data_IF_944424508983
#
_entry.id   IF_944424508983
#
_cell.length_a   1.000
_cell.length_b   1.000
_cell.length_c   1.000
_cell.angle_alpha   90.00
_cell.angle_beta   90.00
_cell.angle_gamma   90.00
#
_symmetry.space_group_name_H-M   'P 1'
#
loop_
_entity.id
_entity.type
_entity.pdbx_description
1 polymer ?
#
# COMPACT_ATOMS: atom_id res chain seq x y z
N UNK A 1 42.08 -58.15 9.34
CA UNK A 1 41.77 -57.13 8.06
C UNK A 1 40.41 -56.29 8.84
N UNK A 2 40.77 -55.04 8.76
CA UNK A 2 39.90 -54.21 9.54
C UNK A 2 39.00 -52.83 8.42
N UNK A 3 38.11 -53.19 8.29
CA UNK A 3 37.49 -52.08 7.58
C UNK A 3 37.37 -51.15 8.18
N UNK A 4 37.94 -49.69 8.01
CA UNK A 4 37.13 -48.38 8.87
C UNK A 4 36.24 -47.96 7.75
N UNK A 5 35.05 -47.90 8.67
CA UNK A 5 33.80 -47.16 7.38
C UNK A 5 33.91 -46.01 8.48
N UNK A 6 34.48 -44.78 8.21
CA UNK A 6 33.79 -43.40 8.30
C UNK A 6 32.74 -43.06 7.66
N UNK A 7 31.50 -42.65 8.68
CA UNK A 7 30.35 -42.12 8.12
C UNK A 7 30.53 -40.49 8.03
N UNK A 8 30.68 -40.41 7.10
CA UNK A 8 30.58 -38.89 6.98
C UNK A 8 29.27 -37.95 7.06
N UNK A 9 28.53 -37.49 8.07
CA UNK A 9 27.37 -36.89 8.12
C UNK A 9 27.86 -35.43 7.93
N UNK A 10 27.74 -34.86 6.43
CA UNK A 10 27.58 -33.67 6.13
C UNK A 10 26.46 -33.10 6.50
N UNK A 11 26.65 -32.11 7.45
CA UNK A 11 25.84 -31.36 7.84
C UNK A 11 25.35 -29.90 7.01
N UNK A 12 24.52 -30.06 5.99
CA UNK A 12 24.69 -28.99 4.81
C UNK A 12 23.39 -28.18 6.30
N UNK A 13 24.64 -27.05 6.91
CA UNK A 13 24.22 -25.95 7.25
C UNK A 13 23.87 -25.01 5.83
N UNK A 14 22.14 -24.96 5.94
CA UNK A 14 21.91 -23.81 4.69
C UNK A 14 21.46 -21.94 5.76
N UNK A 15 22.47 -21.30 5.43
CA UNK A 15 22.30 -20.70 6.20
C UNK A 15 21.52 -20.12 5.21
N UNK A 16 19.67 -20.10 5.23
CA UNK A 16 18.81 -19.62 4.01
C UNK A 16 19.27 -18.00 4.79
N UNK A 17 20.26 -17.10 4.06
CA UNK A 17 19.95 -15.40 4.11
C UNK A 17 19.03 -15.01 3.12
N UNK A 18 17.58 -14.83 4.18
CA UNK A 18 16.25 -14.86 3.28
C UNK A 18 16.34 -12.85 3.59
N UNK A 19 17.61 -12.87 2.47
CA UNK A 19 17.45 -11.35 2.10
C UNK A 19 16.19 -11.36 1.00
N UNK A 20 15.64 -10.76 1.01
CA UNK A 20 14.69 -10.51 -0.02
C UNK A 20 15.13 -9.35 -1.07
N UNK A 21 14.53 -9.62 -2.45
CA UNK A 21 14.88 -8.75 -3.65
C UNK A 21 14.76 -7.58 -3.68
N UNK A 22 16.20 -6.37 -4.15
CA UNK A 22 15.85 -5.64 -3.93
C UNK A 22 14.49 -4.50 -4.76
N UNK A 23 14.15 -3.52 -4.22
CA UNK A 23 13.14 -3.31 -4.87
C UNK A 23 12.98 -1.37 -4.65
N UNK A 24 12.79 -0.52 -5.74
CA UNK A 24 11.88 0.45 -5.31
C UNK A 24 10.30 0.62 -5.26
N UNK A 25 9.96 1.78 -4.30
CA UNK A 25 8.61 1.97 -4.82
C UNK A 25 8.46 3.41 -4.62
N UNK A 26 7.44 4.04 -4.21
CA UNK A 26 6.91 5.03 -4.89
C UNK A 26 5.84 5.66 -3.53
N UNK A 27 6.23 6.71 -2.86
CA UNK A 27 5.55 7.23 -1.90
C UNK A 27 5.04 8.61 -2.19
N UNK A 28 3.81 8.89 -1.88
CA UNK A 28 2.89 10.09 -2.09
C UNK A 28 1.88 10.64 -1.23
N UNK A 29 0.84 11.74 -1.62
CA UNK A 29 0.08 11.50 -0.21
C UNK A 29 -0.60 13.00 -0.85
N UNK A 30 -1.93 12.87 -0.34
CA UNK A 30 -2.78 14.46 -0.59
C UNK A 30 -2.32 15.37 -1.99
N UNK A 31 -3.42 14.53 -3.14
CA UNK A 31 -3.25 15.06 -4.11
C UNK A 31 -4.72 15.60 -4.12
N UNK A 32 -5.09 15.36 -3.12
CA UNK A 32 -6.65 16.41 -2.89
C UNK A 32 -7.35 16.89 -4.50
N UNK A 33 -8.02 15.62 -5.31
CA UNK A 33 -8.28 15.62 -6.56
C UNK A 33 -9.60 16.30 -6.38
N UNK A 34 -9.91 17.82 -6.78
CA UNK A 34 -11.02 18.25 -6.69
C UNK A 34 -10.61 20.30 -6.36
N UNK A 35 -9.39 20.23 -5.85
CA UNK A 35 -8.88 21.14 -6.11
C UNK A 35 -8.37 21.41 -7.52
N UNK A 36 -8.32 22.66 -8.59
CA UNK A 36 -8.59 22.36 -9.88
C UNK A 36 -6.80 22.56 -10.50
N UNK A 37 -5.99 23.30 -9.87
CA UNK A 37 -4.79 23.10 -9.89
C UNK A 37 -3.76 21.79 -9.27
N UNK A 38 -4.32 21.40 -8.80
CA UNK A 38 -3.64 19.56 -8.09
C UNK A 38 -3.62 19.07 -9.17
N UNK A 39 -4.65 18.70 -9.89
CA UNK A 39 -4.51 18.08 -11.17
C UNK A 39 -4.06 17.73 -12.70
N UNK A 40 -3.17 19.28 -12.58
CA UNK A 40 -2.12 19.21 -13.52
C UNK A 40 -0.87 19.08 -12.83
N UNK A 41 -0.83 19.15 -11.56
CA UNK A 41 0.51 19.41 -10.87
C UNK A 41 0.67 17.62 -10.42
N UNK A 42 -0.82 17.13 -10.10
CA UNK A 42 -0.46 15.66 -10.55
C UNK A 42 -0.03 15.15 -11.69
N UNK A 43 -0.53 15.25 -12.58
CA UNK A 43 -0.50 14.73 -14.15
C UNK A 43 0.78 14.86 -14.36
N UNK A 44 2.19 16.10 -13.98
CA UNK A 44 2.53 16.25 -14.73
C UNK A 44 3.97 15.49 -13.39
N UNK A 45 3.67 15.33 -11.96
CA UNK A 45 4.26 14.10 -11.50
C UNK A 45 3.95 12.47 -11.82
N UNK A 46 3.15 12.62 -12.07
CA UNK A 46 2.97 10.89 -12.90
C UNK A 46 3.84 10.62 -14.11
N UNK A 47 3.78 12.00 -14.97
CA UNK A 47 4.68 11.54 -16.15
C UNK A 47 6.00 12.00 -15.60
N UNK A 48 6.23 12.47 -14.86
CA UNK A 48 7.66 12.13 -14.66
C UNK A 48 7.87 10.23 -13.88
N UNK A 49 7.23 10.14 -13.17
CA UNK A 49 7.44 8.94 -12.13
C UNK A 49 7.19 7.73 -13.70
N UNK A 50 6.36 7.76 -15.05
CA UNK A 50 6.15 6.91 -15.96
C UNK A 50 7.50 6.93 -17.02
N UNK A 51 8.46 7.74 -16.56
CA UNK A 51 9.56 8.31 -17.32
C UNK A 51 10.85 7.38 -16.09
N UNK A 52 10.45 6.53 -15.20
CA UNK A 52 11.66 6.39 -14.36
C UNK A 52 12.11 4.98 -14.55
N UNK A 53 13.02 4.47 -14.89
CA UNK A 53 13.98 3.20 -15.63
C UNK A 53 15.03 3.16 -14.51
N UNK A 54 14.60 1.91 -14.50
CA UNK A 54 13.90 0.70 -13.73
C UNK A 54 12.76 1.54 -13.10
N UNK A 55 11.58 1.13 -13.87
CA UNK A 55 9.93 1.48 -13.25
C UNK A 55 9.84 0.74 -11.50
N UNK A 56 9.32 1.43 -11.09
CA UNK A 56 9.05 0.95 -9.43
C UNK A 56 8.45 0.12 -9.23
N UNK A 57 8.35 -0.84 -8.37
CA UNK A 57 7.80 -1.61 -8.10
C UNK A 57 6.27 -1.62 -7.84
N UNK A 58 5.85 -0.69 -6.82
CA UNK A 58 4.64 -0.06 -7.21
C UNK A 58 4.16 1.15 -6.63
N UNK A 59 3.69 1.65 -6.12
CA UNK A 59 3.06 3.46 -5.64
C UNK A 59 2.37 3.19 -4.61
N UNK A 60 2.30 4.16 -3.33
CA UNK A 60 1.12 4.53 -2.57
C UNK A 60 0.64 5.56 -2.42
N UNK A 61 -0.56 5.76 -2.42
CA UNK A 61 -0.78 7.12 -2.23
C UNK A 61 -1.39 7.01 0.00
N UNK A 62 -1.31 7.78 0.09
CA UNK A 62 -1.63 7.73 1.51
C UNK A 62 -2.46 7.88 2.41
N UNK A 63 -3.60 9.15 1.09
CA UNK A 63 -4.48 9.74 2.02
C UNK A 63 -4.84 11.27 1.38
N UNK A 64 -6.08 10.96 1.09
CA UNK A 64 -7.01 12.64 0.80
C UNK A 64 -6.39 12.62 -0.50
N UNK A 65 -6.84 11.61 -1.01
CA UNK A 65 -6.94 11.49 -2.26
C UNK A 65 -7.66 12.59 -3.49
N UNK A 66 -8.96 12.44 -2.94
CA UNK A 66 -9.84 13.62 -3.05
C UNK A 66 -10.05 14.71 -1.95
N UNK A 67 -10.35 16.19 -2.56
CA UNK A 67 -10.99 17.00 -1.37
C UNK A 67 -12.26 16.61 -0.63
N UNK A 68 -13.35 16.29 -1.24
CA UNK A 68 -14.92 16.22 -0.57
C UNK A 68 -14.99 14.74 -0.25
N UNK A 69 -14.80 13.51 -1.19
CA UNK A 69 -14.66 12.21 -1.26
C UNK A 69 -16.12 12.19 -2.20
N UNK A 70 -16.03 13.14 -3.04
CA UNK A 70 -17.11 12.72 -3.56
C UNK A 70 -16.99 11.87 -5.22
N UNK A 71 -18.49 11.56 -5.62
CA UNK A 71 -18.31 10.23 -6.65
C UNK A 71 -17.70 10.98 -7.79
N UNK A 72 -17.96 12.43 -8.30
CA UNK A 72 -17.16 12.91 -9.39
C UNK A 72 -15.70 13.51 -9.07
N UNK A 73 -15.03 13.30 -7.68
CA UNK A 73 -13.83 13.76 -7.62
C UNK A 73 -13.28 11.93 -7.73
N UNK A 74 -14.02 11.49 -7.34
CA UNK A 74 -13.20 9.73 -7.27
C UNK A 74 -13.08 9.25 -8.94
N UNK A 75 -14.33 9.73 -9.82
CA UNK A 75 -14.17 9.03 -11.20
C UNK A 75 -12.67 10.18 -11.96
N UNK A 76 -13.07 11.65 -11.07
CA UNK A 76 -11.44 12.26 -11.82
C UNK A 76 -10.33 11.84 -10.85
N UNK A 77 -10.14 11.48 -10.03
CA UNK A 77 -8.89 10.96 -9.25
C UNK A 77 -8.82 9.73 -10.55
N UNK A 78 -9.23 8.37 -10.43
CA UNK A 78 -9.25 7.84 -11.17
C UNK A 78 -8.76 7.92 -13.10
N UNK A 79 -9.43 8.75 -13.42
CA UNK A 79 -8.73 9.06 -14.57
C UNK A 79 -7.64 10.05 -14.83
N UNK A 80 -7.28 11.02 -13.66
CA UNK A 80 -5.80 11.14 -13.75
C UNK A 80 -4.82 10.09 -13.28
N UNK A 81 -5.07 9.34 -12.29
CA UNK A 81 -3.92 8.03 -11.88
C UNK A 81 -4.12 7.23 -12.93
N UNK A 82 -4.92 7.19 -13.67
CA UNK A 82 -4.86 5.85 -14.45
C UNK A 82 -4.05 6.15 -15.63
N UNK A 83 -3.48 7.26 -15.74
CA UNK A 83 -2.66 7.56 -16.56
C UNK A 83 -0.87 7.02 -16.04
N UNK A 84 -1.09 6.59 -15.14
CA UNK A 84 -0.03 6.33 -14.22
C UNK A 84 -0.07 4.33 -14.59
N UNK A 85 1.50 4.42 -14.49
CA UNK A 85 1.85 2.86 -15.13
C UNK A 85 2.14 1.86 -14.24
N UNK A 86 2.95 2.52 -12.78
CA UNK A 86 2.93 1.97 -12.22
C UNK A 86 1.83 1.26 -10.90
N UNK A 87 1.75 -0.20 -10.88
CA UNK A 87 0.66 -0.80 -9.88
C UNK A 87 0.43 0.56 -8.53
N UNK A 88 -0.91 1.11 -8.07
CA UNK A 88 -1.20 2.32 -7.58
C UNK A 88 -2.10 1.63 -6.36
N UNK A 89 -1.45 1.82 -4.86
CA UNK A 89 -2.08 0.97 -3.69
C UNK A 89 -2.93 2.42 -3.11
N UNK A 90 -4.25 2.72 -3.25
CA UNK A 90 -4.48 4.28 -1.90
C UNK A 90 -5.08 3.91 -0.87
N UNK A 91 -4.73 4.57 0.36
CA UNK A 91 -5.41 4.44 1.26
C UNK A 91 -5.79 5.68 1.48
N UNK A 92 -7.30 5.35 2.21
CA UNK A 92 -7.97 7.09 2.99
C UNK A 92 -7.92 7.42 3.51
N UNK A 93 -7.77 8.75 3.39
CA UNK A 93 -7.47 9.74 4.18
C UNK A 93 -8.87 10.61 4.61
N UNK A 94 -8.90 11.71 5.42
CA UNK A 94 -10.29 12.49 5.81
C UNK A 94 -11.00 12.76 4.94
N UNK A 95 -10.26 13.90 4.21
CA UNK A 95 -10.96 14.46 3.04
C UNK A 95 -11.77 13.24 2.14
N UNK A 96 -11.09 12.18 2.28
CA UNK A 96 -11.77 10.75 1.20
C UNK A 96 -12.89 10.56 1.71
N UNK A 97 -13.53 10.58 2.95
CA UNK A 97 -14.54 10.25 3.80
C UNK A 97 -15.49 10.98 4.84
N UNK A 98 -15.05 12.27 5.01
CA UNK A 98 -15.34 12.82 5.59
C UNK A 98 -16.59 13.42 5.58
N UNK A 99 -16.38 14.33 4.45
CA UNK A 99 -17.93 15.03 3.85
C UNK A 99 -18.33 14.12 2.71
N UNK A 100 -18.36 13.12 2.24
CA UNK A 100 -18.15 11.96 1.49
C UNK A 100 -20.25 11.57 1.58
N UNK A 101 -21.16 11.47 0.96
CA UNK A 101 -22.34 11.18 1.02
C UNK A 101 -22.25 9.84 0.94
N UNK A 102 -21.33 8.92 0.81
CA UNK A 102 -21.31 7.91 0.91
C UNK A 102 -20.24 7.17 1.57
N UNK A 103 -19.63 7.83 2.25
CA UNK A 103 -18.28 7.59 2.87
C UNK A 103 -17.47 6.86 2.50
N UNK A 104 -17.24 5.79 3.88
CA UNK A 104 -15.96 4.85 3.48
C UNK A 104 -16.27 3.60 2.37
N UNK A 105 -17.70 3.56 1.97
CA UNK A 105 -17.97 2.56 0.83
C UNK A 105 -18.17 3.11 -0.41
N UNK A 106 -17.84 4.93 -0.26
CA UNK A 106 -18.00 5.13 -1.52
C UNK A 106 -15.92 5.42 -1.84
N UNK A 107 -15.31 5.10 -0.97
CA UNK A 107 -14.00 4.63 -0.86
C UNK A 107 -13.54 3.75 -1.91
N UNK A 108 -14.28 2.81 -0.59
CA UNK A 108 -14.09 1.09 -1.23
C UNK A 108 -13.99 0.86 -2.39
N UNK A 109 -15.59 1.25 -3.08
CA UNK A 109 -16.29 0.96 -4.28
C UNK A 109 -15.04 1.58 -5.52
N UNK A 110 -14.40 3.03 -5.26
CA UNK A 110 -14.15 3.77 -6.44
C UNK A 110 -12.54 3.56 -6.19
N UNK A 111 -11.23 3.62 -5.08
CA UNK A 111 -10.75 3.88 -5.12
C UNK A 111 -9.58 2.53 -4.30
N UNK A 112 -10.09 1.94 -3.53
CA UNK A 112 -9.55 0.51 -3.29
C UNK A 112 -10.21 0.02 -2.13
N UNK A 113 -9.70 -1.03 -1.69
CA UNK A 113 -10.20 -1.55 -0.37
C UNK A 113 -9.33 -0.96 1.31
N UNK A 114 -10.75 -0.75 2.34
CA UNK A 114 -9.97 0.20 3.49
C UNK A 114 -8.73 -0.78 4.31
N UNK A 115 -8.58 -1.74 3.70
CA UNK A 115 -7.75 -2.67 4.33
C UNK A 115 -7.11 -3.38 3.72
N UNK A 116 -5.64 -3.23 2.84
CA UNK A 116 -5.11 -4.37 2.22
C UNK A 116 -3.80 -5.05 2.89
N UNK A 117 -3.31 -6.29 2.58
CA UNK A 117 -1.98 -6.77 2.96
C UNK A 117 -1.43 -7.66 1.36
N UNK A 118 0.05 -6.95 1.08
CA UNK A 118 0.75 -7.41 0.21
C UNK A 118 2.30 -7.69 0.66
N UNK A 119 3.44 -8.62 -0.34
CA UNK A 119 4.34 -8.48 -0.08
C UNK A 119 4.98 -8.49 -1.13
N UNK A 120 6.07 -8.06 -0.90
CA UNK A 120 7.17 -7.89 -1.97
C UNK A 120 8.38 -7.63 -1.84
N UNK A 121 9.13 -8.11 -2.18
CA UNK A 121 10.41 -8.31 -1.80
C UNK A 121 10.90 -8.89 -0.50
N UNK A 122 9.66 -9.79 0.21
CA UNK A 122 10.40 -10.85 1.56
C UNK A 122 9.51 -9.59 2.54
N UNK A 123 9.46 -7.96 2.39
CA UNK A 123 8.62 -7.12 2.63
C UNK A 123 6.99 -7.91 2.93
N UNK A 124 6.27 -7.56 4.33
CA UNK A 124 4.75 -7.54 4.26
C UNK A 124 4.37 -5.93 4.13
N UNK A 125 3.73 -5.60 3.37
CA UNK A 125 3.05 -4.22 3.76
C UNK A 125 1.42 -4.64 4.31
N UNK A 126 1.10 -3.55 4.83
CA UNK A 126 -0.24 -3.48 5.45
C UNK A 126 -0.46 -1.32 5.29
N UNK A 127 -1.51 -1.69 4.33
CA UNK A 127 -2.68 -0.15 4.69
C UNK A 127 -3.96 -0.71 5.19
N UNK A 128 -4.29 0.54 5.94
CA UNK A 128 -5.00 0.64 7.12
C UNK A 128 -5.93 2.26 7.08
N UNK A 129 -7.58 1.79 6.90
CA UNK A 129 -8.06 3.08 6.98
C UNK A 129 -8.01 3.44 8.48
N UNK A 130 -7.66 4.89 8.51
CA UNK A 130 -7.59 5.41 9.75
C UNK A 130 -8.28 6.89 10.10
N UNK A 131 -9.51 6.69 9.12
CA UNK A 131 -10.43 8.07 9.29
C UNK A 131 -11.44 7.53 10.06
N UNK A 132 -12.32 8.71 10.24
CA UNK A 132 -13.44 8.34 10.98
C UNK A 132 -14.57 9.42 10.67
N UNK A 133 -15.52 8.80 10.22
CA UNK A 133 -16.52 9.29 9.42
C UNK A 133 -16.91 10.67 10.21
N UNK A 134 -17.25 11.81 9.37
CA UNK A 134 -17.41 12.96 9.67
C UNK A 134 -16.56 14.01 10.49
N UNK A 135 -15.41 13.13 10.66
CA UNK A 135 -14.62 13.70 12.00
C UNK A 135 -13.09 13.92 10.91
N UNK A 136 -11.68 14.72 11.44
CA UNK A 136 -10.49 15.07 10.91
C UNK A 136 -9.50 14.10 11.50
N UNK A 137 -9.66 13.99 12.87
CA UNK A 137 -8.96 13.35 13.76
C UNK A 137 -8.72 11.20 13.32
N UNK A 138 -7.20 11.19 13.52
CA UNK A 138 -7.33 9.89 13.45
C UNK A 138 -7.89 8.40 14.05
N UNK A 139 -8.30 7.52 13.72
CA UNK A 139 -9.46 6.45 14.47
C UNK A 139 -8.96 5.30 13.79
N UNK A 140 -8.63 3.74 14.68
CA UNK A 140 -8.67 2.56 13.94
C UNK A 140 -10.01 1.84 14.64
N UNK A 141 -10.82 1.48 14.09
CA UNK A 141 -12.15 0.57 14.13
C UNK A 141 -11.28 -0.71 14.54
N UNK A 142 -11.35 -1.30 15.96
CA UNK A 142 -11.16 -2.46 16.27
C UNK A 142 -11.42 -4.21 15.58
N UNK A 143 -12.32 -3.74 14.75
CA UNK A 143 -12.12 -4.52 13.80
C UNK A 143 -10.99 -4.58 12.64
N UNK A 144 -9.97 -3.59 12.55
CA UNK A 144 -9.01 -3.41 11.42
C UNK A 144 -8.03 -3.79 12.23
N UNK A 145 -7.95 -3.59 13.63
CA UNK A 145 -6.68 -3.85 14.67
C UNK A 145 -6.56 -5.34 15.01
N UNK A 146 -7.77 -5.62 15.24
CA UNK A 146 -7.98 -7.49 14.88
C UNK A 146 -7.52 -7.74 13.96
N UNK A 147 -8.03 -7.46 12.76
CA UNK A 147 -7.61 -7.72 11.39
C UNK A 147 -6.16 -8.11 11.42
N UNK A 148 -5.43 -6.30 11.46
CA UNK A 148 -4.21 -6.69 11.36
C UNK A 148 -3.28 -7.35 12.45
N UNK A 149 -3.61 -7.67 13.71
CA UNK A 149 -3.08 -8.82 14.82
C UNK A 149 -3.22 -9.77 14.20
N UNK A 150 -4.44 -10.27 13.72
CA UNK A 150 -4.55 -11.55 12.85
C UNK A 150 -3.53 -12.11 12.27
N UNK A 151 -3.31 -11.12 10.80
CA UNK A 151 -2.65 -10.99 9.75
C UNK A 151 -1.04 -11.46 10.57
N UNK A 152 -0.33 -9.81 11.41
CA UNK A 152 1.07 -10.70 12.21
C UNK A 152 1.41 -11.42 12.41
N UNK A 153 0.15 -12.23 13.30
CA UNK A 153 0.68 -13.71 13.97
C UNK A 153 1.01 -14.73 12.76
N UNK A 154 0.94 -14.70 11.90
CA UNK A 154 0.98 -15.45 10.59
C UNK A 154 2.31 -15.32 10.02
N UNK A 155 2.69 -14.19 10.01
CA UNK A 155 4.31 -13.59 9.54
C UNK A 155 5.47 -14.39 9.99
N UNK A 156 6.45 -15.18 9.68
CA UNK A 156 7.37 -15.35 10.65
C UNK A 156 8.24 -14.33 11.26
N UNK A 157 8.70 -14.74 12.43
CA UNK A 157 9.58 -13.73 13.41
C UNK A 157 10.54 -13.57 12.78
N UNK A 158 10.82 -12.20 13.00
CA UNK A 158 12.04 -11.56 11.78
C UNK A 158 11.77 -11.69 10.19
N UNK A 159 10.70 -11.96 9.91
CA UNK A 159 9.94 -10.87 8.85
C UNK A 159 9.65 -9.39 8.88
N UNK A 160 10.66 -8.78 7.47
CA UNK A 160 10.09 -7.52 7.67
C UNK A 160 8.29 -6.97 7.16
N UNK A 161 8.09 -6.29 8.35
CA UNK A 161 6.63 -5.61 7.74
C UNK A 161 7.19 -4.19 8.11
#
# INVERSE_FOLDING_TARGET
>A
MWKRITWLCAILLFCATAWGESFVFLHITDTHIGITAHHEETRAIIQTFNALDPQPAFMVNTGDCTELGSTEEYRRYRGIMGELRIPLINVPGNHDVRWSAIGKEGFAKWLGPLRMHWERGGCHFFALDSTALLEHHGHFEEADLQWLQKRLRRIPKGAPV
#
